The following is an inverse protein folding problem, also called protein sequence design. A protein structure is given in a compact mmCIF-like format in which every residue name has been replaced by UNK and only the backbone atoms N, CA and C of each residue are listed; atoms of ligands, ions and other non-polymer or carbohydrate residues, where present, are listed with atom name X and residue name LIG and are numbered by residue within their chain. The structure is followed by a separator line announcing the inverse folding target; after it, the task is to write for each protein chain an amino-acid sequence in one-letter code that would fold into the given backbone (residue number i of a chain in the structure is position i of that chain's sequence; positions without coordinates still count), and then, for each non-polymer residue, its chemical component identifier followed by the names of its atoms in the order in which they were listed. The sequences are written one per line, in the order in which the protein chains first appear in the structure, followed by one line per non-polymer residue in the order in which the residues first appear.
data_IF_259541659563
#
_entry.id   IF_259541659563
#
_cell.length_a   1.000
_cell.length_b   1.000
_cell.length_c   1.000
_cell.angle_alpha   90.00
_cell.angle_beta   90.00
_cell.angle_gamma   90.00
#
_symmetry.space_group_name_H-M   'P 1'
#
loop_
_entity.id
_entity.type
_entity.pdbx_description
1 polymer ?
#
# COMPACT_ATOMS: atom_id res chain seq x y z
N UNK A 1 -10.68 3.98 -0.75
CA UNK A 1 -10.06 3.35 0.31
C UNK A 1 -11.76 2.53 0.93
N UNK A 2 -11.69 1.20 0.39
CA UNK A 2 -13.10 0.37 1.33
C UNK A 2 -13.09 0.35 2.69
N UNK A 3 -11.72 0.45 3.74
CA UNK A 3 -11.88 0.69 5.36
C UNK A 3 -12.75 2.01 5.33
N UNK A 4 -13.23 2.48 4.75
CA UNK A 4 -14.17 3.96 5.21
C UNK A 4 -15.40 3.14 5.27
N UNK A 5 -15.97 2.81 4.18
CA UNK A 5 -17.38 2.08 3.92
C UNK A 5 -17.49 0.99 3.96
N UNK A 6 -17.00 0.30 5.23
CA UNK A 6 -17.20 -0.64 5.89
C UNK A 6 -18.28 -0.28 7.63
N UNK A 7 -19.51 -0.32 7.33
CA UNK A 7 -20.34 -0.03 8.68
C UNK A 7 -20.84 -1.29 9.36
N UNK A 8 -20.58 -2.68 8.62
CA UNK A 8 -20.78 -3.88 9.83
C UNK A 8 -20.51 -4.04 11.27
N UNK A 9 -20.25 -3.60 12.06
CA UNK A 9 -19.98 -3.07 13.38
C UNK A 9 -20.82 -2.62 14.00
N UNK A 10 -21.32 -1.85 13.18
CA UNK A 10 -22.60 -0.68 13.54
C UNK A 10 -24.42 -1.72 13.54
N UNK A 11 -24.76 -1.84 15.05
CA UNK A 11 -25.77 -2.33 15.28
C UNK A 11 -26.89 -1.84 15.07
N UNK A 12 -28.05 -2.19 14.23
CA UNK A 12 -29.39 -1.18 14.08
C UNK A 12 -30.42 -2.25 14.66
N UNK A 13 -30.97 -1.68 16.37
CA UNK A 13 -31.96 -2.25 16.29
C UNK A 13 -33.66 -2.08 15.79
N UNK A 14 -33.80 -0.68 15.59
CA UNK A 14 -34.55 -0.87 14.90
C UNK A 14 -34.84 0.70 13.39
N UNK A 15 -34.84 0.06 12.64
CA UNK A 15 -35.33 0.43 11.27
C UNK A 15 -36.62 0.88 10.86
N UNK A 16 -36.58 1.54 9.62
CA UNK A 16 -37.48 1.52 9.02
C UNK A 16 -37.24 1.31 7.36
N UNK A 17 -37.93 0.19 6.98
CA UNK A 17 -38.47 -0.01 5.62
C UNK A 17 -38.75 1.24 4.42
N UNK A 18 -37.25 1.65 4.28
CA UNK A 18 -37.72 2.60 2.88
C UNK A 18 -38.53 2.15 1.36
N UNK A 19 -39.69 2.39 1.36
CA UNK A 19 -40.32 2.20 0.09
C UNK A 19 -39.92 3.55 -0.99
N UNK A 20 -39.07 3.42 -2.06
CA UNK A 20 -38.96 4.69 -2.44
C UNK A 20 -39.94 4.13 -3.78
N UNK A 21 -40.69 4.79 -4.42
CA UNK A 21 -41.55 4.92 -5.59
C UNK A 21 -40.80 4.95 -6.69
N UNK A 22 -40.97 4.19 -7.70
CA UNK A 22 -39.87 4.21 -8.97
C UNK A 22 -39.98 5.08 -9.49
N UNK A 23 -40.93 5.64 -9.57
CA UNK A 23 -40.87 7.41 -9.96
C UNK A 23 -39.98 8.58 -9.80
N UNK A 24 -39.40 8.23 -8.78
CA UNK A 24 -38.61 9.02 -8.36
C UNK A 24 -36.94 8.85 -8.64
N UNK A 25 -35.95 9.79 -9.31
CA UNK A 25 -34.14 9.42 -9.16
C UNK A 25 -34.19 9.35 -7.51
N UNK A 26 -33.17 7.95 -7.25
CA UNK A 26 -32.88 7.74 -6.02
C UNK A 26 -31.59 7.17 -6.33
N UNK A 27 -30.91 7.46 -5.40
CA UNK A 27 -29.38 6.59 -5.39
C UNK A 27 -29.29 6.47 -3.64
N UNK A 28 -28.89 4.63 -3.84
CA UNK A 28 -29.46 3.96 -3.07
C UNK A 28 -27.42 4.13 -2.48
N UNK A 29 -27.20 4.84 -1.30
CA UNK A 29 -25.60 4.58 -0.65
C UNK A 29 -25.58 3.85 -0.12
N UNK A 30 -26.35 2.93 0.63
CA UNK A 30 -25.96 2.39 2.12
C UNK A 30 -27.05 1.15 2.09
N UNK A 31 -26.96 0.25 2.43
CA UNK A 31 -28.02 -1.34 2.53
C UNK A 31 -27.84 -1.89 4.04
N UNK A 32 -28.79 -2.27 4.87
CA UNK A 32 -28.96 -3.20 5.46
C UNK A 32 -28.57 -4.21 5.56
N UNK A 33 -28.05 -5.59 6.06
CA UNK A 33 -28.02 -6.42 5.93
C UNK A 33 -28.45 -7.70 5.31
N UNK A 34 -29.88 -7.00 5.70
CA UNK A 34 -31.36 -7.70 4.80
C UNK A 34 -31.36 -7.23 3.52
N UNK A 35 -30.73 -6.20 3.19
CA UNK A 35 -30.63 -5.89 1.39
C UNK A 35 -31.52 -4.53 1.30
N UNK A 36 -32.73 -4.38 2.48
CA UNK A 36 -33.21 -2.93 2.55
C UNK A 36 -32.34 -1.48 2.20
N UNK A 37 -32.91 -0.63 1.32
CA UNK A 37 -31.94 0.60 1.74
C UNK A 37 -32.41 0.99 2.95
N UNK A 38 -30.74 1.68 3.41
CA UNK A 38 -30.29 2.10 4.94
C UNK A 38 -30.37 3.99 4.40
N UNK A 39 -29.08 4.10 3.23
CA UNK A 39 -29.11 5.60 3.39
C UNK A 39 -29.44 5.82 2.02
N UNK A 40 -30.24 6.62 1.42
CA UNK A 40 -30.70 6.94 -0.03
C UNK A 40 -30.36 8.48 0.12
N UNK A 41 -30.26 8.79 -1.27
CA UNK A 41 -30.60 10.03 -1.83
C UNK A 41 -31.26 9.97 -2.92
N UNK A 42 -31.55 11.61 -2.48
CA UNK A 42 -33.11 12.14 -3.39
C UNK A 42 -32.59 13.30 -4.10
N UNK A 43 -32.46 13.71 -5.39
CA UNK A 43 -32.45 14.84 -5.93
C UNK A 43 -33.96 15.76 -5.67
N UNK A 44 -33.82 17.16 -4.85
CA UNK A 44 -34.65 17.92 -4.85
C UNK A 44 -34.18 19.41 -5.16
N UNK A 45 -35.25 19.78 -6.59
CA UNK A 45 -34.91 20.89 -6.88
C UNK A 45 -33.27 20.87 -7.25
N UNK A 46 -32.53 21.83 -6.65
CA UNK A 46 -31.15 22.40 -7.11
C UNK A 46 -30.33 21.40 -6.21
N UNK A 47 -31.06 20.95 -5.23
CA UNK A 47 -30.39 20.04 -4.28
C UNK A 47 -30.70 18.60 -3.89
N UNK A 48 -30.29 18.29 -2.62
CA UNK A 48 -30.61 16.90 -2.60
C UNK A 48 -30.97 16.22 -1.13
N UNK A 49 -31.51 15.64 -0.97
CA UNK A 49 -32.43 15.05 0.53
C UNK A 49 -31.43 13.73 0.51
N UNK A 50 -30.76 13.58 1.66
CA UNK A 50 -30.73 12.26 2.26
C UNK A 50 -31.62 11.91 3.06
N UNK A 51 -31.92 10.90 3.50
CA UNK A 51 -32.99 9.81 3.68
C UNK A 51 -32.31 8.62 4.65
N UNK A 52 -32.46 8.32 5.83
CA UNK A 52 -31.84 7.78 6.42
C UNK A 52 -33.23 6.69 6.99
N UNK A 53 -33.00 5.50 7.23
CA UNK A 53 -33.94 4.38 7.39
C UNK A 53 -33.68 4.01 8.69
N UNK A 54 -32.86 4.93 9.34
CA UNK A 54 -32.56 4.36 11.09
C UNK A 54 -32.28 5.76 11.40
N UNK A 55 -32.19 5.67 13.21
CA UNK A 55 -31.96 6.77 13.83
C UNK A 55 -30.86 6.83 14.49
N UNK A 56 -29.76 7.52 14.96
CA UNK A 56 -28.41 7.91 15.52
C UNK A 56 -29.00 8.14 16.58
N UNK A 57 -29.69 7.87 17.23
CA UNK A 57 -30.16 7.59 18.81
C UNK A 57 -29.45 6.50 19.40
N UNK A 58 -29.35 6.20 20.58
CA UNK A 58 -28.57 4.85 21.35
C UNK A 58 -30.19 4.09 21.58
N UNK A 59 -31.17 4.25 21.18
CA UNK A 59 -32.36 3.24 21.52
C UNK A 59 -32.60 3.07 20.03
N UNK A 60 -32.13 3.16 19.03
CA UNK A 60 -32.87 2.62 17.36
C UNK A 60 -30.99 2.30 16.74
N UNK A 61 -29.79 2.97 16.60
CA UNK A 61 -29.03 2.01 16.72
C UNK A 61 -27.58 2.50 17.74
N UNK A 62 -26.56 1.92 16.96
CA UNK A 62 -25.37 2.28 17.71
C UNK A 62 -24.28 3.25 16.71
N UNK A 63 -25.06 3.86 15.68
CA UNK A 63 -24.50 4.84 15.03
C UNK A 63 -23.89 6.11 15.27
N UNK A 64 -24.30 6.74 16.31
CA UNK A 64 -23.54 7.74 17.19
C UNK A 64 -22.33 7.37 18.23
N UNK A 65 -22.24 5.89 18.69
CA UNK A 65 -21.29 5.40 19.34
C UNK A 65 -20.58 5.16 18.93
N UNK A 66 -20.47 5.20 17.17
CA UNK A 66 -19.39 4.32 16.57
C UNK A 66 -18.28 5.60 15.56
N UNK A 67 -17.26 5.10 15.86
CA UNK A 67 -16.14 5.48 15.28
C UNK A 67 -16.47 6.51 13.91
N UNK A 68 -16.90 6.05 13.00
CA UNK A 68 -18.12 6.91 12.00
C UNK A 68 -18.64 7.95 11.89
N UNK A 69 -19.39 7.95 13.28
CA UNK A 69 -20.37 8.94 13.07
C UNK A 69 -19.61 10.47 12.96
N UNK A 70 -18.62 10.56 12.95
CA UNK A 70 -18.45 12.40 13.27
C UNK A 70 -17.67 12.45 11.88
N UNK A 71 -16.65 11.26 11.34
CA UNK A 71 -16.71 11.46 9.77
C UNK A 71 -17.65 11.58 9.27
N UNK A 72 -18.80 10.50 9.04
CA UNK A 72 -20.16 10.66 8.23
C UNK A 72 -20.69 12.08 8.25
N UNK A 73 -20.88 12.64 9.60
CA UNK A 73 -21.53 13.62 9.93
C UNK A 73 -20.93 14.91 8.80
N UNK A 74 -19.31 15.29 9.11
CA UNK A 74 -18.52 16.18 8.52
C UNK A 74 -18.89 15.85 7.11
N UNK A 75 -18.95 15.04 6.64
CA UNK A 75 -19.21 14.19 5.00
C UNK A 75 -20.29 14.42 4.45
N UNK A 76 -22.02 14.64 5.42
CA UNK A 76 -22.79 14.93 5.00
C UNK A 76 -22.97 16.48 4.75
N UNK A 77 -22.00 17.50 6.10
CA UNK A 77 -22.02 18.60 6.03
C UNK A 77 -21.53 19.02 4.81
N UNK A 78 -20.04 18.80 4.49
CA UNK A 78 -19.33 19.32 3.11
C UNK A 78 -20.44 19.27 1.85
N UNK A 79 -20.60 18.02 1.97
CA UNK A 79 -21.93 17.34 1.01
C UNK A 79 -23.14 18.52 0.74
N UNK A 80 -23.18 18.78 1.88
CA UNK A 80 -24.15 20.08 1.70
C UNK A 80 -24.14 21.36 1.72
N UNK A 81 -22.88 21.51 1.35
CA UNK A 81 -22.06 23.00 0.89
C UNK A 81 -21.98 23.20 -0.18
N UNK A 82 -22.94 21.93 -1.33
CA UNK A 82 -22.97 22.45 -2.78
C UNK A 82 -22.14 22.72 -3.71
N UNK A 83 -20.68 22.67 -3.22
CA UNK A 83 -19.82 22.40 -4.16
C UNK A 83 -19.43 20.93 -4.08
N UNK A 84 -19.06 20.45 -5.23
CA UNK A 84 -18.57 19.44 -5.94
C UNK A 84 -17.25 19.41 -5.00
N UNK A 85 -16.63 18.38 -4.78
CA UNK A 85 -15.23 18.25 -4.41
C UNK A 85 -14.49 18.89 -5.68
N UNK A 86 -14.50 20.19 -5.72
CA UNK A 86 -13.44 20.95 -6.81
C UNK A 86 -12.15 20.44 -6.28
N UNK A 87 -11.66 19.78 -7.60
CA UNK A 87 -9.85 19.03 -7.06
C UNK A 87 -9.69 20.08 -7.56
N UNK A 88 -8.82 20.42 -6.28
CA UNK A 88 -7.70 21.63 -5.83
C UNK A 88 -6.79 21.22 -5.93
N UNK A 89 -6.08 20.22 -6.27
CA UNK A 89 -4.64 19.75 -6.24
C UNK A 89 -4.50 18.46 -7.31
N UNK A 90 -3.58 18.73 -7.79
CA UNK A 90 -2.97 18.53 -9.13
C UNK A 90 -1.43 17.94 -8.99
N UNK A 91 -1.12 17.65 -10.38
CA UNK A 91 0.49 17.37 -9.85
C UNK A 91 0.97 17.94 -11.92
N UNK A 92 2.15 18.14 -11.61
CA UNK A 92 2.71 18.86 -12.68
C UNK A 92 2.64 18.03 -13.83
N UNK A 93 2.06 19.07 -15.13
CA UNK A 93 1.39 17.94 -16.41
C UNK A 93 0.07 17.91 -16.05
N UNK A 94 -1.20 17.77 -15.23
CA UNK A 94 -2.09 17.96 -15.38
C UNK A 94 -2.85 18.64 -16.02
N UNK A 95 -3.98 18.59 -16.57
CA UNK A 95 -5.02 19.47 -16.87
C UNK A 95 -5.98 20.12 -15.99
N UNK A 96 -5.93 21.20 -15.30
CA UNK A 96 -6.60 22.03 -14.56
C UNK A 96 -7.74 21.98 -15.09
N UNK A 97 -9.20 21.82 -14.86
CA UNK A 97 -10.04 22.07 -15.14
C UNK A 97 -11.06 22.92 -14.84
N UNK A 98 -11.71 23.90 -16.02
CA UNK A 98 -12.33 25.43 -15.66
C UNK A 98 -13.44 25.36 -15.74
N UNK A 99 -14.34 24.36 -16.00
CA UNK A 99 -15.75 24.22 -16.39
C UNK A 99 -16.99 24.48 -15.81
N UNK A 100 -16.67 24.49 -14.67
CA UNK A 100 -17.84 24.74 -13.58
C UNK A 100 -17.45 26.00 -13.53
N UNK A 101 -16.33 26.77 -13.55
CA UNK A 101 -16.08 28.56 -13.74
C UNK A 101 -16.69 28.92 -15.16
N UNK A 102 -16.20 28.57 -16.57
CA UNK A 102 -16.31 29.31 -17.52
C UNK A 102 -17.58 29.24 -17.55
N UNK A 103 -18.96 28.19 -16.97
CA UNK A 103 -20.02 28.09 -16.99
C UNK A 103 -20.90 29.26 -16.42
N UNK A 104 -20.46 29.76 -15.11
CA UNK A 104 -20.74 30.27 -14.41
C UNK A 104 -20.89 31.90 -14.97
N UNK A 105 -19.25 32.33 -15.39
CA UNK A 105 -18.93 33.64 -16.02
C UNK A 105 -19.11 34.10 -17.10
N UNK A 106 -19.18 32.75 -17.82
CA UNK A 106 -19.01 33.38 -20.01
C UNK A 106 -17.85 34.50 -20.10
N UNK A 107 -16.90 34.95 -19.18
CA UNK A 107 -16.11 35.66 -19.53
C UNK A 107 -14.86 35.13 -19.86
N UNK A 108 -13.81 36.57 -20.12
CA UNK A 108 -12.63 36.07 -20.23
C UNK A 108 -12.23 36.04 -19.04
N UNK A 109 -10.99 35.26 -18.09
CA UNK A 109 -10.53 35.12 -16.93
C UNK A 109 -8.86 35.27 -17.28
N UNK A 110 -8.43 35.46 -16.23
CA UNK A 110 -6.74 35.40 -16.14
C UNK A 110 -6.19 34.39 -15.34
N UNK A 111 -5.74 33.60 -15.91
CA UNK A 111 -4.73 32.81 -14.59
C UNK A 111 -3.21 33.34 -14.34
N UNK A 112 -3.24 33.51 -12.67
CA UNK A 112 -1.79 34.13 -12.48
C UNK A 112 -0.84 32.71 -11.94
N UNK A 113 -0.11 32.60 -12.89
CA UNK A 113 1.43 31.18 -12.50
C UNK A 113 1.42 31.76 -11.19
N UNK A 114 2.31 30.65 -10.73
CA UNK A 114 3.04 30.26 -9.51
C UNK A 114 4.27 31.38 -9.68
N UNK A 115 5.02 31.77 -10.91
CA UNK A 115 5.62 33.32 -11.33
C UNK A 115 5.47 34.48 -11.66
N UNK A 116 4.43 34.73 -10.82
CA UNK A 116 3.65 35.74 -10.77
C UNK A 116 3.20 36.08 -12.13
N UNK A 117 3.20 35.65 -13.55
CA UNK A 117 2.94 35.73 -14.49
C UNK A 117 1.52 35.31 -14.63
N UNK A 118 0.94 36.67 -15.47
CA UNK A 118 -0.40 36.34 -15.39
C UNK A 118 -0.57 36.19 -17.06
N UNK A 119 -1.28 35.11 -17.52
CA UNK A 119 -2.35 34.72 -18.52
C UNK A 119 -3.33 34.46 -19.07
N UNK A 120 -4.37 35.07 -20.29
CA UNK A 120 -5.23 35.56 -20.13
C UNK A 120 -5.89 34.47 -21.08
N UNK A 121 -6.50 34.22 -20.22
CA UNK A 121 -7.49 32.81 -20.76
C UNK A 121 -8.72 33.35 -21.80
N UNK A 122 -8.94 32.12 -22.93
CA UNK A 122 -9.81 31.91 -23.87
C UNK A 122 -11.53 32.14 -23.14
N UNK A 123 -12.32 32.80 -23.91
CA UNK A 123 -13.72 32.75 -23.32
C UNK A 123 -14.10 31.54 -23.86
N UNK A 124 -14.45 30.89 -22.76
CA UNK A 124 -15.28 29.53 -22.46
C UNK A 124 -13.82 28.52 -22.53
N UNK A 125 -12.82 28.73 -22.35
CA UNK A 125 -11.85 27.85 -22.16
C UNK A 125 -11.71 26.80 -21.41
N UNK A 126 -12.20 25.61 -21.29
CA UNK A 126 -12.55 24.38 -20.48
C UNK A 126 -11.41 23.98 -19.59
N UNK A 127 -10.31 23.83 -19.78
CA UNK A 127 -9.27 23.24 -18.90
C UNK A 127 -7.93 24.52 -19.12
N UNK A 128 -6.88 24.12 -18.38
CA UNK A 128 -5.62 24.98 -18.45
C UNK A 128 -4.88 23.72 -18.40
N UNK A 129 -4.18 23.54 -19.84
CA UNK A 129 -3.38 21.93 -19.77
C UNK A 129 -1.47 22.61 -18.83
N UNK A 130 -0.96 24.02 -19.68
CA UNK A 130 -0.06 24.22 -19.18
C UNK A 130 0.35 24.57 -17.57
N UNK A 131 0.79 23.48 -17.18
CA UNK A 131 0.93 23.19 -16.03
C UNK A 131 2.63 22.77 -15.36
N UNK A 132 3.11 22.78 -15.80
CA UNK A 132 4.75 22.45 -16.16
C UNK A 132 5.58 23.31 -14.70
N UNK A 133 5.22 24.31 -14.29
CA UNK A 133 5.89 24.62 -12.79
C UNK A 133 4.96 24.27 -11.57
N UNK A 134 5.35 23.61 -10.84
CA UNK A 134 4.39 23.40 -9.46
C UNK A 134 4.51 24.47 -8.50
N UNK A 135 3.38 24.47 -7.80
CA UNK A 135 3.20 26.16 -7.33
C UNK A 135 1.41 26.27 -7.12
N UNK A 136 1.27 27.77 -6.66
CA UNK A 136 -0.35 27.77 -6.85
C UNK A 136 -0.54 28.52 -7.87
N UNK A 137 -1.48 28.53 -8.86
CA UNK A 137 -2.28 29.35 -9.89
C UNK A 137 -3.61 29.71 -9.41
N UNK A 138 -3.59 30.85 -9.97
CA UNK A 138 -4.38 31.19 -8.97
C UNK A 138 -5.59 31.94 -10.44
N UNK A 139 -6.88 31.54 -10.30
CA UNK A 139 -7.81 32.44 -11.53
C UNK A 139 -8.42 33.66 -11.33
N UNK A 140 -7.65 34.57 -11.85
CA UNK A 140 -8.40 36.12 -11.54
C UNK A 140 -9.36 36.32 -12.27
N UNK A 141 -10.45 36.66 -11.68
CA UNK A 141 -11.75 36.96 -12.55
C UNK A 141 -12.61 37.77 -11.56
N UNK A 142 -13.69 38.41 -12.44
CA UNK A 142 -14.87 39.75 -11.72
C UNK A 142 -15.58 38.59 -10.14
N UNK A 143 -15.39 37.41 -10.07
CA UNK A 143 -15.65 36.83 -9.03
C UNK A 143 -14.59 36.76 -7.80
N UNK A 144 -14.67 35.54 -6.38
CA UNK A 144 -13.67 35.35 -5.91
C UNK A 144 -12.18 35.11 -6.40
N UNK A 145 -11.60 34.57 -6.44
CA UNK A 145 -10.05 34.49 -7.41
C UNK A 145 -10.02 33.09 -6.46
N UNK A 146 -9.65 32.06 -7.27
CA UNK A 146 -9.83 30.24 -7.17
C UNK A 146 -8.75 30.28 -7.34
N UNK A 147 -7.84 29.46 -6.23
CA UNK A 147 -6.47 28.90 -6.46
C UNK A 147 -6.23 27.35 -6.33
N UNK A 148 -5.60 27.08 -7.23
CA UNK A 148 -5.40 25.50 -7.72
C UNK A 148 -4.37 25.50 -7.09
N UNK A 149 -3.68 24.37 -6.29
CA UNK A 149 -2.60 24.09 -6.27
C UNK A 149 -1.79 22.36 -7.06
N UNK A 150 -0.95 22.86 -7.94
CA UNK A 150 0.49 22.03 -8.68
C UNK A 150 1.19 21.29 -8.16
N UNK A 151 1.57 20.16 -7.67
CA UNK A 151 2.73 19.84 -7.21
C UNK A 151 3.29 18.75 -8.11
N UNK A 152 4.35 18.74 -7.53
CA UNK A 152 5.51 17.25 -7.55
C UNK A 152 4.93 16.37 -7.41
N UNK A 153 5.33 15.49 -8.43
CA UNK A 153 4.83 13.46 -8.44
C UNK A 153 5.71 13.15 -7.03
N UNK A 154 5.04 13.12 -5.71
CA UNK A 154 5.63 12.10 -5.04
C UNK A 154 7.04 11.41 -5.02
N UNK A 155 7.02 10.63 -6.24
CA UNK A 155 7.47 9.45 -6.80
C UNK A 155 8.72 10.40 -7.21
N UNK A 156 9.07 11.78 -7.96
CA UNK A 156 10.30 12.65 -7.54
C UNK A 156 11.22 12.75 -6.73
N UNK A 157 10.69 12.66 -5.48
CA UNK A 157 11.00 12.54 -4.21
C UNK A 157 12.32 11.39 -3.72
N UNK A 158 11.81 10.48 -4.60
CA UNK A 158 12.34 9.06 -3.98
C UNK A 158 14.01 9.03 -4.30
N UNK A 159 15.15 9.64 -3.67
CA UNK A 159 16.52 9.60 -4.18
C UNK A 159 16.74 8.26 -3.85
N UNK A 160 16.26 7.35 -3.29
CA UNK A 160 16.55 5.86 -3.59
C UNK A 160 17.57 5.45 -4.31
N UNK A 161 18.69 5.15 -3.90
CA UNK A 161 19.74 4.41 -5.10
C UNK A 161 18.98 3.26 -6.34
N UNK A 162 19.00 3.51 -7.60
CA UNK A 162 18.45 2.93 -8.28
C UNK A 162 19.58 1.39 -8.90
N UNK A 163 18.55 0.49 -8.66
CA UNK A 163 19.16 -0.53 -8.57
C UNK A 163 20.44 -0.72 -10.18
N UNK A 164 21.25 -1.78 -10.22
CA UNK A 164 21.82 -1.72 -11.93
C UNK A 164 21.33 -2.27 -12.55
N UNK A 165 20.39 -3.28 -11.94
CA UNK A 165 19.47 -4.25 -12.83
C UNK A 165 18.32 -3.23 -13.66
N UNK A 166 17.88 -2.36 -12.97
CA UNK A 166 17.16 -1.57 -13.25
C UNK A 166 17.43 -0.62 -14.31
N UNK A 167 18.67 -0.33 -14.25
CA UNK A 167 19.50 0.86 -14.95
C UNK A 167 19.82 0.19 -16.33
N UNK A 168 20.18 -0.89 -16.82
CA UNK A 168 20.43 -1.83 -17.09
C UNK A 168 19.05 -1.89 -18.18
N UNK A 169 17.69 -2.19 -17.71
CA UNK A 169 16.53 -2.68 -18.35
C UNK A 169 16.14 -1.18 -18.91
N UNK A 170 16.39 0.23 -18.42
CA UNK A 170 16.50 1.20 -19.14
C UNK A 170 17.12 1.62 -20.13
N UNK A 171 18.09 0.41 -20.80
CA UNK A 171 19.10 0.68 -21.35
C UNK A 171 20.53 1.40 -21.04
N UNK A 172 20.65 1.49 -19.99
CA UNK A 172 21.70 2.31 -19.16
C UNK A 172 23.10 1.46 -19.41
N UNK A 173 23.73 1.69 -20.26
CA UNK A 173 25.28 0.70 -20.08
C UNK A 173 26.18 1.05 -18.85
N UNK A 174 25.80 0.21 -17.94
CA UNK A 174 26.60 0.72 -16.67
C UNK A 174 28.31 0.00 -16.91
N UNK A 175 29.37 0.70 -16.79
CA UNK A 175 30.76 0.20 -16.95
C UNK A 175 31.07 -0.67 -15.61
N UNK A 176 30.99 -2.08 -15.44
CA UNK A 176 31.72 -2.16 -14.48
C UNK A 176 30.53 -3.64 -14.03
N UNK A 177 29.06 -3.43 -14.38
CA UNK A 177 28.30 -4.68 -13.80
C UNK A 177 28.67 -6.29 -14.12
N UNK A 178 29.71 -6.32 -14.95
CA UNK A 178 29.80 -7.77 -15.89
C UNK A 178 30.95 -7.92 -14.92
N UNK A 179 32.09 -6.98 -14.23
CA UNK A 179 32.93 -7.29 -13.35
C UNK A 179 32.66 -7.63 -11.87
N UNK A 180 31.50 -7.28 -11.38
CA UNK A 180 30.76 -7.08 -10.27
C UNK A 180 30.21 -8.53 -9.60
N UNK A 181 29.65 -8.75 -11.48
CA UNK A 181 28.65 -9.58 -11.39
C UNK A 181 29.86 -11.17 -10.98
N UNK A 182 30.63 -11.10 -11.91
CA UNK A 182 31.60 -11.89 -11.83
C UNK A 182 32.34 -12.33 -10.89
N UNK A 183 32.70 -11.50 -9.98
CA UNK A 183 33.26 -11.31 -8.32
C UNK A 183 32.08 -12.07 -7.69
N UNK A 184 31.11 -12.12 -7.72
CA UNK A 184 30.15 -12.64 -6.93
C UNK A 184 29.79 -13.73 -6.68
N UNK A 185 29.82 -14.02 -8.57
CA UNK A 185 29.98 -15.57 -9.01
C UNK A 185 30.89 -16.43 -8.45
N UNK A 186 31.97 -15.95 -8.77
CA UNK A 186 33.47 -16.35 -7.85
C UNK A 186 33.55 -16.86 -6.51
N UNK A 187 33.07 -15.77 -5.90
CA UNK A 187 32.74 -15.71 -4.44
C UNK A 187 31.82 -16.92 -4.04
N UNK A 188 30.51 -17.09 -4.25
CA UNK A 188 29.50 -17.97 -4.62
C UNK A 188 30.07 -18.97 -4.85
N UNK A 189 30.85 -19.86 -6.08
CA UNK A 189 31.51 -20.63 -6.17
C UNK A 189 32.53 -21.37 -5.16
N UNK A 190 33.11 -20.08 -4.51
CA UNK A 190 34.29 -20.72 -3.30
C UNK A 190 33.46 -21.19 -2.12
N UNK A 191 32.44 -20.27 -1.78
CA UNK A 191 31.67 -20.54 -0.89
C UNK A 191 31.14 -21.98 -1.01
N UNK A 192 30.44 -22.40 -2.12
CA UNK A 192 30.38 -23.92 -1.93
C UNK A 192 31.47 -24.63 -2.78
N UNK A 193 32.15 -24.37 -2.81
CA UNK A 193 33.85 -25.74 -2.43
C UNK A 193 33.86 -25.91 -1.12
N UNK A 194 33.88 -24.55 -0.15
CA UNK A 194 34.47 -25.03 1.05
C UNK A 194 32.72 -25.19 1.84
N UNK A 195 31.58 -25.45 1.59
CA UNK A 195 30.82 -26.26 2.18
C UNK A 195 30.92 -27.44 1.52
N UNK A 196 31.16 -28.05 1.02
CA UNK A 196 31.56 -29.82 -0.28
C UNK A 196 32.75 -30.22 0.51
N UNK A 197 33.63 -29.41 0.88
CA UNK A 197 35.00 -29.60 0.96
C UNK A 197 34.78 -30.23 3.20
N UNK A 198 33.64 -29.63 3.59
CA UNK A 198 33.35 -29.52 5.23
C UNK A 198 32.52 -30.71 4.91
N UNK A 199 31.83 -31.25 4.07
CA UNK A 199 30.66 -32.63 4.12
C UNK A 199 31.85 -33.38 3.99
N UNK A 200 32.84 -33.48 2.96
CA UNK A 200 33.77 -34.81 2.91
C UNK A 200 34.59 -35.44 3.73
N UNK A 201 34.86 -33.82 4.56
CA UNK A 201 35.35 -33.69 6.47
C UNK A 201 34.72 -34.85 7.06
N UNK A 202 33.99 -34.38 7.75
CA UNK A 202 32.66 -34.60 8.05
C UNK A 202 32.77 -36.27 7.87
N UNK A 203 32.37 -36.99 6.48
CA UNK A 203 32.48 -38.13 6.47
C UNK A 203 33.19 -38.99 6.68
N UNK A 204 34.66 -38.78 6.83
CA UNK A 204 35.74 -39.02 7.36
C UNK A 204 36.37 -39.15 8.58
N UNK A 205 35.19 -39.07 9.36
CA UNK A 205 35.45 -39.31 11.03
C UNK A 205 35.08 -40.71 11.51
N UNK A 206 34.67 -41.32 10.79
CA UNK A 206 33.87 -42.68 11.12
C UNK A 206 35.19 -44.14 11.43
N UNK A 207 36.29 -44.20 10.28
CA UNK A 207 37.67 -44.37 11.09
C UNK A 207 38.34 -44.63 11.94
N UNK A 208 38.42 -43.37 12.78
CA UNK A 208 39.12 -43.04 13.74
C UNK A 208 37.94 -43.80 15.22
N UNK A 209 36.62 -44.06 15.17
CA UNK A 209 36.20 -44.99 16.01
C UNK A 209 36.32 -46.60 15.76
N UNK A 210 36.59 -46.96 14.72
CA UNK A 210 36.73 -47.94 14.19
C UNK A 210 38.64 -48.77 14.58
N UNK A 211 39.64 -47.31 14.78
CA UNK A 211 40.49 -47.70 15.50
C UNK A 211 40.64 -47.86 16.97
N UNK A 212 39.64 -47.25 17.44
CA UNK A 212 39.69 -47.24 19.03
C UNK A 212 38.82 -48.11 19.40
N UNK A 213 37.73 -48.67 18.58
CA UNK A 213 37.34 -49.96 18.61
C UNK A 213 38.49 -51.31 18.26
N UNK A 214 39.13 -51.44 17.25
CA UNK A 214 39.75 -52.29 17.53
C UNK A 214 41.08 -52.33 18.90
N UNK A 215 41.34 -51.52 19.00
CA UNK A 215 42.38 -51.08 20.02
C UNK A 215 42.20 -51.40 21.43
N UNK A 216 40.23 -51.38 21.94
CA UNK A 216 39.92 -52.01 22.92
C UNK A 216 39.95 -53.49 22.78
N UNK A 217 39.42 -54.17 21.81
CA UNK A 217 39.26 -55.41 21.70
C UNK A 217 40.78 -56.12 21.68
N UNK A 218 41.66 -55.46 21.11
CA UNK A 218 43.09 -55.98 21.55
C UNK A 218 43.42 -56.14 22.73
N UNK A 219 42.96 -54.83 24.28
CA UNK A 219 43.28 -54.71 25.17
C UNK A 219 42.69 -55.91 25.51
N UNK A 220 40.98 -56.00 25.94
CA UNK A 220 39.98 -57.08 26.35
C UNK A 220 40.74 -58.38 26.04
N UNK A 221 41.17 -59.11 24.69
CA UNK A 221 41.99 -59.81 24.67
C UNK A 221 43.11 -60.31 25.08
N UNK A 222 44.01 -59.29 25.46
CA UNK A 222 45.19 -59.50 26.37
C UNK A 222 44.54 -59.67 27.54
N UNK A 223 43.63 -59.19 28.59
CA UNK A 223 43.48 -59.39 29.35
C UNK A 223 42.70 -60.74 29.67
N UNK A 224 42.36 -61.29 29.00
CA UNK A 224 41.21 -62.47 28.83
C UNK A 224 42.49 -63.33 28.96
N UNK A 225 43.53 -63.57 27.51
CA UNK A 225 44.14 -64.15 27.80
C UNK A 225 45.48 -64.18 29.28
N UNK A 226 45.53 -63.32 29.60
CA UNK A 226 46.53 -63.61 31.06
C UNK A 226 46.06 -63.62 31.83
N UNK A 227 44.49 -64.35 32.03
CA UNK A 227 43.78 -64.69 33.04
C UNK A 227 43.90 -65.87 32.73
N UNK A 228 43.88 -66.47 31.92
CA UNK A 228 43.46 -67.80 31.34
C UNK A 228 45.48 -68.46 31.37
N UNK A 229 45.85 -67.98 31.11
CA UNK A 229 47.41 -68.12 31.37
C UNK A 229 48.11 -68.36 32.70
N UNK A 230 46.89 -67.76 33.53
CA UNK A 230 47.51 -67.68 34.94
C UNK A 230 46.89 -68.85 35.85
N UNK A 231 45.66 -69.30 34.81
CA UNK A 231 44.77 -70.77 35.89
C UNK A 231 45.26 -71.70 34.92
N UNK A 232 46.64 -71.86 34.10
CA UNK A 232 47.07 -73.31 33.54
C UNK A 232 48.84 -73.44 34.25
N UNK A 233 48.78 -72.87 34.96
CA UNK A 233 50.06 -73.04 36.23
C UNK A 233 49.52 -73.57 36.89
N UNK A 234 49.12 -75.21 37.08
CA UNK A 234 48.96 -75.78 38.60
C UNK A 234 50.34 -76.52 38.47
N UNK A 235 51.23 -76.38 39.79
CA UNK A 235 52.48 -77.52 40.33
C UNK A 235 52.11 -78.95 40.28
N UNK A 236 53.14 -79.47 39.33
CA UNK A 236 53.42 -80.76 39.52
C UNK A 236 54.03 -80.91 40.39
N UNK A 237 54.22 -81.84 41.32
CA UNK A 237 54.93 -82.64 43.13
C UNK A 237 56.84 -82.53 42.39
#
# INVERSE_FOLDING_TARGET
DSRFSDFTKVHVWNYRRLSIPEAWQSDVLARFDSGDPAIVQLPYEDGRVLVFGMGWQPAESQLALSTKFVPLMNSILDYSSGRPPERSSFVVGDAIPLNEYSRRTRQASTMELPNAETIQLASGQKSYEDTGEPGIYTLVSMAEPISYAVNLDPAESKTAPLSVEKLEAFGVAVAGSSKQAAAREAADKERQRQLMNRELENRQRLWRWLIIAAIVVLLVETLIAGRTARMSVQPET
#
